data_IF_716816087341
#
_entry.id   IF_716816087341
#
_cell.length_a   1.000
_cell.length_b   1.000
_cell.length_c   1.000
_cell.angle_alpha   90.00
_cell.angle_beta   90.00
_cell.angle_gamma   90.00
#
_symmetry.space_group_name_H-M   'P 1'
#
loop_
_entity.id
_entity.type
_entity.pdbx_description
1 polymer ?
#
# COMPACT_ATOMS: atom_id res chain seq x y z
N UNK A 1 -3.12 34.60 17.62
CA UNK A 1 -4.06 34.43 15.87
C UNK A 1 -3.96 35.87 15.26
N UNK A 2 -5.05 36.61 16.34
CA UNK A 2 -4.93 38.16 16.10
C UNK A 2 -2.92 39.16 15.86
N UNK A 3 -2.26 38.38 16.55
CA UNK A 3 -1.21 39.16 16.14
C UNK A 3 -0.52 38.51 14.92
N UNK A 4 -0.48 37.20 14.97
CA UNK A 4 -0.09 36.81 13.39
C UNK A 4 -0.79 37.73 12.13
N UNK A 5 -2.69 37.58 12.59
CA UNK A 5 -3.35 38.65 11.40
C UNK A 5 -2.86 39.78 11.25
N UNK A 6 -2.39 40.64 12.22
CA UNK A 6 -1.66 41.67 12.13
C UNK A 6 -0.47 41.72 11.27
N UNK A 7 0.48 41.01 11.62
CA UNK A 7 1.83 40.73 11.23
C UNK A 7 1.74 40.86 9.52
N UNK A 8 0.61 39.57 9.51
CA UNK A 8 0.59 39.27 7.56
C UNK A 8 0.18 40.85 7.20
N UNK A 9 -1.19 41.32 7.69
CA UNK A 9 -1.68 42.56 7.10
C UNK A 9 -0.61 43.64 7.01
N UNK A 10 0.49 43.84 8.28
CA UNK A 10 1.64 45.14 8.02
C UNK A 10 2.48 44.95 7.19
N UNK A 11 3.32 43.58 7.26
CA UNK A 11 3.91 42.85 5.76
C UNK A 11 3.39 43.25 4.76
N UNK A 12 1.92 43.27 4.24
CA UNK A 12 1.28 43.55 3.03
C UNK A 12 1.56 44.75 2.87
N UNK A 13 1.11 45.54 3.68
CA UNK A 13 1.21 47.30 3.61
C UNK A 13 2.47 47.64 2.95
N UNK A 14 3.55 47.11 3.61
CA UNK A 14 4.95 47.58 3.88
C UNK A 14 5.71 46.79 2.42
N UNK A 15 5.57 45.54 2.10
CA UNK A 15 6.58 44.94 1.19
C UNK A 15 5.61 44.29 -0.16
N UNK A 16 4.18 44.64 0.23
CA UNK A 16 3.26 44.25 -0.91
C UNK A 16 3.25 42.70 -0.69
N UNK A 17 1.72 42.53 -1.78
CA UNK A 17 0.92 41.62 -1.35
C UNK A 17 1.82 40.18 -1.84
N UNK A 18 3.35 40.15 -2.42
CA UNK A 18 3.46 39.08 -3.08
C UNK A 18 5.65 39.17 -2.51
N UNK A 19 5.34 39.91 -1.58
CA UNK A 19 6.65 39.44 -0.96
C UNK A 19 7.61 38.59 -0.29
N UNK A 20 8.08 38.24 -0.77
CA UNK A 20 9.02 36.36 -0.14
C UNK A 20 8.61 36.76 1.71
N UNK A 21 8.77 37.79 2.01
CA UNK A 21 8.33 37.49 3.55
C UNK A 21 7.73 37.20 4.26
N UNK A 22 6.75 37.04 3.06
CA UNK A 22 4.61 36.57 3.90
C UNK A 22 4.97 35.04 3.73
N UNK A 23 5.90 34.46 3.14
CA UNK A 23 5.92 32.81 3.37
C UNK A 23 6.01 32.33 4.96
N UNK A 24 6.78 32.44 5.34
CA UNK A 24 6.89 31.83 6.86
C UNK A 24 5.25 32.54 7.85
N UNK A 25 5.46 33.89 7.81
CA UNK A 25 3.81 34.23 8.54
C UNK A 25 2.94 33.48 8.02
N UNK A 26 2.55 33.44 6.85
CA UNK A 26 1.31 32.92 6.39
C UNK A 26 1.25 31.19 6.55
N UNK A 27 2.40 30.66 6.77
CA UNK A 27 2.59 28.98 7.33
C UNK A 27 2.09 29.30 8.39
N UNK A 28 2.99 29.93 9.22
CA UNK A 28 2.31 29.90 10.89
C UNK A 28 0.95 30.33 10.94
N UNK A 29 -0.01 31.04 10.20
CA UNK A 29 -1.23 31.10 10.18
C UNK A 29 -2.24 29.74 9.60
N UNK A 30 -1.85 29.52 8.73
CA UNK A 30 -2.36 28.15 8.45
C UNK A 30 -2.02 26.98 9.62
N UNK A 31 -0.73 27.25 10.01
CA UNK A 31 -0.76 26.07 11.55
C UNK A 31 -1.94 26.42 12.35
N UNK A 32 -1.84 27.44 12.91
CA UNK A 32 -2.66 28.28 13.51
C UNK A 32 -4.33 28.21 13.58
N UNK A 33 -4.69 27.92 12.32
CA UNK A 33 -5.43 27.76 11.92
C UNK A 33 -6.24 26.11 12.09
N UNK A 34 -5.15 25.13 11.76
CA UNK A 34 -5.48 23.79 11.85
C UNK A 34 -5.52 23.20 13.22
N UNK A 35 -5.00 23.86 14.51
CA UNK A 35 -5.26 23.98 15.90
C UNK A 35 -6.47 24.07 16.44
N UNK A 36 -6.98 24.74 15.73
CA UNK A 36 -8.91 25.25 15.88
C UNK A 36 -9.42 24.66 14.78
N UNK A 37 -8.94 23.38 14.29
CA UNK A 37 -9.81 22.81 13.32
C UNK A 37 -10.78 23.57 12.09
N UNK A 38 -9.93 24.59 11.86
CA UNK A 38 -10.43 25.62 10.26
C UNK A 38 -9.58 24.87 9.10
N UNK A 39 -10.28 24.35 8.85
CA UNK A 39 -9.14 22.99 7.56
C UNK A 39 -9.01 24.26 6.55
N UNK A 40 -10.15 24.94 6.18
CA UNK A 40 -11.04 25.87 4.77
C UNK A 40 -9.69 27.26 5.00
N UNK A 41 -9.94 27.41 5.81
CA UNK A 41 -8.98 29.14 6.59
C UNK A 41 -7.32 28.43 6.32
N UNK A 42 -7.04 27.46 6.55
CA UNK A 42 -5.83 26.96 6.54
C UNK A 42 -5.20 26.23 5.38
N UNK A 43 -6.04 25.48 4.34
CA UNK A 43 -5.99 25.71 3.22
C UNK A 43 -5.35 27.30 2.30
N UNK A 44 -6.14 28.03 2.30
CA UNK A 44 -5.96 29.21 1.66
C UNK A 44 -4.52 29.79 1.90
N UNK A 45 -4.38 29.96 3.31
CA UNK A 45 -2.94 30.82 3.96
C UNK A 45 -1.68 29.65 3.60
N UNK A 46 -1.90 28.31 3.62
CA UNK A 46 -0.98 27.13 3.41
C UNK A 46 -0.58 27.49 1.65
N UNK A 47 -1.63 27.29 1.10
CA UNK A 47 -1.24 27.55 -0.40
C UNK A 47 -0.37 28.77 -0.72
N UNK A 48 -1.02 30.06 -0.39
CA UNK A 48 -0.52 31.08 -0.61
C UNK A 48 0.88 31.08 -0.40
N UNK A 49 1.15 30.45 1.16
CA UNK A 49 2.49 30.76 1.66
C UNK A 49 3.58 29.69 0.67
N UNK A 50 3.10 28.38 0.24
CA UNK A 50 3.53 27.45 -0.58
C UNK A 50 3.81 28.40 -2.18
N UNK A 51 2.47 29.02 -2.73
CA UNK A 51 3.25 29.85 -3.95
C UNK A 51 4.53 31.12 -3.51
N UNK A 52 4.15 31.95 -2.90
CA UNK A 52 5.33 32.52 -2.37
C UNK A 52 6.93 31.89 -2.60
N UNK A 53 6.80 31.44 -1.42
CA UNK A 53 8.13 30.07 -1.31
C UNK A 53 8.28 29.73 -2.92
N UNK A 54 7.76 29.30 -3.32
CA UNK A 54 8.16 28.69 -4.82
C UNK A 54 8.71 29.78 -6.11
N UNK A 55 8.01 31.08 -5.80
CA UNK A 55 8.03 32.18 -6.06
C UNK A 55 9.85 32.71 -5.99
N UNK A 56 9.99 32.63 -4.60
CA UNK A 56 11.19 33.40 -4.06
C UNK A 56 12.39 32.24 -3.79
N UNK A 57 12.14 31.29 -3.18
CA UNK A 57 12.92 30.39 -3.16
C UNK A 57 13.32 29.11 -4.17
N UNK A 58 12.33 29.20 -5.06
CA UNK A 58 12.55 28.24 -5.84
C UNK A 58 11.45 27.11 -6.22
N UNK A 59 11.22 26.12 -7.23
CA UNK A 59 10.44 25.24 -7.30
C UNK A 59 9.95 24.05 -6.31
N UNK A 60 10.98 24.23 -5.84
CA UNK A 60 11.66 22.73 -5.28
C UNK A 60 12.66 23.31 -3.88
N UNK A 61 12.03 24.24 -2.80
CA UNK A 61 12.21 24.77 -2.24
C UNK A 61 12.05 24.10 -0.90
N UNK A 62 13.07 23.71 0.07
CA UNK A 62 12.76 22.30 1.57
C UNK A 62 11.75 23.18 2.32
N UNK A 63 11.83 24.57 2.58
CA UNK A 63 10.71 25.33 3.81
C UNK A 63 9.02 24.87 2.66
N UNK A 64 9.37 24.50 1.68
CA UNK A 64 7.66 24.01 1.21
C UNK A 64 7.67 22.29 2.02
N UNK A 65 8.07 22.04 2.40
CA UNK A 65 8.07 20.30 3.19
C UNK A 65 6.72 20.22 4.40
N UNK A 66 7.11 21.03 5.41
CA UNK A 66 6.49 20.90 6.21
C UNK A 66 4.88 21.85 5.85
N UNK A 67 4.92 22.71 5.05
CA UNK A 67 3.54 23.15 4.44
C UNK A 67 2.68 22.53 3.74
N UNK A 68 3.48 21.57 3.07
CA UNK A 68 2.67 20.71 1.92
C UNK A 68 2.05 19.19 3.11
N UNK A 69 3.05 18.79 3.67
CA UNK A 69 2.20 18.08 5.14
C UNK A 69 1.19 18.57 5.87
N UNK A 70 1.06 19.65 6.34
CA UNK A 70 -0.01 20.49 6.62
C UNK A 70 -0.89 20.63 5.82
N UNK A 71 -0.78 20.79 4.27
CA UNK A 71 -1.75 21.10 3.55
C UNK A 71 -3.10 19.83 2.88
N UNK A 72 -1.59 18.88 3.22
CA UNK A 72 -2.26 17.22 2.37
C UNK A 72 -3.15 17.02 3.82
N UNK A 73 -2.57 17.12 5.18
CA UNK A 73 -3.22 16.61 6.30
C UNK A 73 -4.77 17.37 6.26
N UNK A 74 -4.94 18.87 5.94
CA UNK A 74 -5.69 19.39 5.80
C UNK A 74 -6.74 19.02 4.93
N UNK A 75 -6.52 18.70 3.81
CA UNK A 75 -7.51 18.48 2.58
C UNK A 75 -7.93 17.17 3.14
N UNK A 76 -7.13 15.81 3.78
CA UNK A 76 -7.39 14.89 4.13
C UNK A 76 -8.95 15.06 5.21
N UNK A 77 -8.48 16.02 6.21
CA UNK A 77 -9.61 16.40 7.34
C UNK A 77 -10.80 16.72 6.80
N UNK A 78 -10.79 17.05 5.33
CA UNK A 78 -12.07 17.93 4.54
C UNK A 78 -12.90 16.40 3.49
N UNK A 79 -11.88 15.53 3.49
CA UNK A 79 -12.30 14.52 2.51
C UNK A 79 -11.99 14.94 1.54
N UNK A 80 -11.17 15.92 0.89
CA UNK A 80 -11.13 16.11 -0.54
C UNK A 80 -9.67 15.10 -0.65
N UNK A 81 -10.01 13.76 -0.78
CA UNK A 81 -8.69 13.13 -1.32
C UNK A 81 -7.71 13.57 -2.59
N UNK A 82 -8.52 13.98 -3.52
CA UNK A 82 -7.67 14.14 -4.77
C UNK A 82 -7.06 15.22 -4.68
N UNK A 83 -7.57 16.09 -3.99
CA UNK A 83 -6.58 17.50 -3.85
C UNK A 83 -5.18 17.06 -3.07
N UNK A 84 -5.52 16.17 -2.33
CA UNK A 84 -4.60 15.78 -1.17
C UNK A 84 -3.60 14.96 -2.19
N UNK A 85 -3.82 13.62 -3.28
CA UNK A 85 -3.16 13.13 -3.99
C UNK A 85 -2.13 13.72 -5.06
N UNK A 86 -2.62 14.81 -5.14
CA UNK A 86 -2.20 16.10 -6.24
C UNK A 86 -0.72 16.27 -5.12
N UNK A 87 -1.11 17.35 -3.83
CA UNK A 87 -0.16 17.54 -3.18
C UNK A 87 1.01 16.25 -2.83
N UNK A 88 0.50 15.09 -2.45
CA UNK A 88 1.76 14.28 -2.46
C UNK A 88 2.42 14.16 -3.39
N UNK A 89 1.58 13.80 -4.57
CA UNK A 89 2.49 14.03 -5.59
C UNK A 89 3.69 14.79 -5.82
N UNK A 90 3.58 15.87 -5.56
CA UNK A 90 4.85 17.59 -5.30
C UNK A 90 5.11 17.48 -4.27
N UNK A 91 4.86 16.66 -2.80
CA UNK A 91 6.09 16.71 -1.71
C UNK A 91 6.86 15.13 -1.89
N UNK A 92 6.64 14.33 -2.62
CA UNK A 92 7.40 13.80 -3.44
C UNK A 92 8.85 13.99 -4.04
N UNK A 93 8.12 14.91 -4.88
CA UNK A 93 9.39 15.88 -6.07
C UNK A 93 10.33 17.00 -4.96
N UNK A 94 9.31 17.59 -4.57
CA UNK A 94 10.17 18.71 -3.57
C UNK A 94 11.39 17.41 -3.00
N UNK A 95 11.11 16.47 -2.04
CA UNK A 95 11.59 15.95 -1.08
C UNK A 95 13.20 14.90 -2.20
N UNK A 96 12.61 14.77 -2.98
CA UNK A 96 13.43 13.98 -4.52
C UNK A 96 14.51 14.74 -4.80
N UNK A 97 14.04 16.26 -4.71
CA UNK A 97 14.61 16.86 -6.25
C UNK A 97 16.08 17.63 -5.30
N UNK A 98 16.01 17.65 -4.15
CA UNK A 98 17.57 17.95 -3.53
C UNK A 98 18.34 17.05 -3.07
N UNK A 99 18.00 15.78 -3.99
CA UNK A 99 19.02 14.48 -2.73
C UNK A 99 19.39 13.26 -3.85
N UNK A 100 19.77 13.71 -4.61
CA UNK A 100 20.10 13.38 -6.26
C UNK A 100 21.27 12.22 -6.46
N UNK A 101 21.74 12.14 -4.76
CA UNK A 101 22.75 10.95 -4.58
C UNK A 101 22.10 10.00 -4.83
N UNK A 102 22.49 8.77 -5.42
CA UNK A 102 22.24 7.22 -5.44
C UNK A 102 22.23 6.79 -3.59
N UNK A 103 21.50 6.30 -3.10
CA UNK A 103 21.41 5.72 -2.05
C UNK A 103 21.10 7.50 -0.91
N UNK A 104 20.60 8.61 -0.88
CA UNK A 104 20.30 9.19 -0.23
C UNK A 104 18.96 8.52 1.03
N UNK A 105 19.51 8.44 2.07
CA UNK A 105 18.38 8.06 2.86
C UNK A 105 17.17 8.97 3.46
N UNK A 106 17.16 10.31 3.28
CA UNK A 106 15.84 10.87 3.11
C UNK A 106 15.18 11.12 1.86
N UNK A 107 15.84 10.62 0.70
CA UNK A 107 15.04 10.26 -0.60
C UNK A 107 14.58 8.89 -0.58
N UNK A 108 15.13 8.29 -0.34
CA UNK A 108 14.70 6.88 0.30
C UNK A 108 13.87 6.26 1.15
N UNK A 109 13.71 7.52 1.96
CA UNK A 109 12.45 7.40 2.96
C UNK A 109 11.63 7.90 2.62
N UNK A 110 11.81 9.32 1.68
CA UNK A 110 10.20 9.92 1.12
C UNK A 110 9.93 8.89 0.15
N UNK A 111 10.43 7.95 -1.05
CA UNK A 111 10.25 6.78 -1.99
C UNK A 111 9.08 6.23 -1.00
N UNK A 112 9.20 5.39 -0.01
CA UNK A 112 8.64 4.37 1.04
C UNK A 112 7.17 4.80 1.03
N UNK A 113 7.86 6.09 1.57
CA UNK A 113 6.07 7.11 1.97
C UNK A 113 5.20 7.68 0.94
N UNK A 114 6.02 8.13 -0.18
CA UNK A 114 4.72 7.84 -0.97
C UNK A 114 4.01 7.00 -1.95
N UNK A 115 5.54 5.98 -2.39
CA UNK A 115 5.05 4.39 -2.63
C UNK A 115 3.17 3.89 -1.82
N UNK A 116 3.80 3.76 -0.10
CA UNK A 116 2.87 3.60 0.31
C UNK A 116 1.48 4.47 0.60
N UNK A 117 1.71 6.06 0.50
CA UNK A 117 0.31 6.97 -0.22
C UNK A 117 -0.10 6.39 -1.25
N UNK A 118 0.50 5.97 -2.48
CA UNK A 118 0.30 5.30 -3.70
C UNK A 118 -0.68 3.95 -3.40
N UNK A 119 -0.47 3.04 -2.72
CA UNK A 119 -1.06 1.87 -2.59
C UNK A 119 -2.28 2.20 -1.51
N UNK A 120 -2.51 3.37 -0.68
CA UNK A 120 -3.92 3.59 -0.12
C UNK A 120 -4.76 4.51 -1.29
N UNK A 121 -3.97 5.28 -2.24
CA UNK A 121 -4.46 5.74 -3.16
C UNK A 121 -5.45 4.28 -4.09
N UNK A 122 -4.60 3.84 -4.77
CA UNK A 122 -4.97 2.23 -5.34
C UNK A 122 -6.06 1.92 -4.88
N UNK A 123 -6.24 1.34 -3.41
CA UNK A 123 -7.14 0.70 -2.46
C UNK A 123 -8.25 1.52 -2.16
N UNK A 124 -7.66 2.74 -1.96
CA UNK A 124 -9.36 3.84 -1.43
C UNK A 124 -9.98 3.84 -3.15
N UNK A 125 -9.58 3.27 -4.50
CA UNK A 125 -10.70 3.82 -5.79
C UNK A 125 -10.27 5.09 -5.85
N UNK A 126 -9.34 5.86 -5.89
CA UNK A 126 -9.28 7.32 -5.85
C UNK A 126 -9.11 7.48 -7.27
N UNK A 127 -8.23 6.76 -8.41
CA UNK A 127 -8.42 6.64 -9.77
C UNK A 127 -9.35 6.30 -10.60
N UNK A 128 -9.11 7.42 -11.82
CA UNK A 128 -10.36 6.38 -12.83
C UNK A 128 -9.66 5.50 -13.41
N UNK A 129 -8.49 5.17 -13.61
CA UNK A 129 -7.73 4.65 -14.49
C UNK A 129 -6.65 3.71 -13.06
N UNK A 130 -6.92 2.49 -13.07
CA UNK A 130 -6.00 1.80 -11.57
C UNK A 130 -4.62 0.86 -11.85
N UNK A 131 -4.11 1.10 -13.41
CA UNK A 131 -3.32 0.38 -13.87
C UNK A 131 -1.73 1.45 -13.74
N UNK A 132 -2.25 2.72 -13.93
CA UNK A 132 -1.00 3.32 -14.04
C UNK A 132 -0.68 3.54 -12.59
N UNK A 133 -1.08 3.48 -11.47
CA UNK A 133 -0.70 3.35 -10.34
C UNK A 133 0.35 2.62 -9.51
N UNK A 134 -0.15 1.00 -10.07
CA UNK A 134 0.98 -0.04 -10.11
C UNK A 134 1.64 0.42 -10.65
N UNK A 135 1.96 1.07 -12.10
CA UNK A 135 2.80 0.47 -12.93
C UNK A 135 4.19 1.51 -12.07
N UNK A 136 3.66 2.93 -11.86
CA UNK A 136 3.97 3.87 -11.22
C UNK A 136 4.56 3.53 -9.38
N UNK A 137 4.36 2.92 -8.82
CA UNK A 137 4.75 1.67 -7.69
C UNK A 137 5.98 0.57 -8.08
N UNK A 138 5.85 0.16 -9.33
CA UNK A 138 6.68 -0.76 -9.43
C UNK A 138 7.91 0.28 -9.97
N UNK A 139 8.02 1.08 -10.42
CA UNK A 139 8.68 2.17 -11.23
C UNK A 139 9.39 2.96 -9.63
N UNK A 140 9.08 3.06 -8.83
CA UNK A 140 9.40 3.34 -7.31
C UNK A 140 10.34 2.63 -6.75
N UNK A 141 10.03 1.44 -6.91
CA UNK A 141 11.01 0.07 -6.26
C UNK A 141 11.50 -0.43 -6.35
N UNK A 142 11.79 -0.34 -8.13
CA UNK A 142 13.04 -0.66 -9.24
C UNK A 142 14.31 0.46 -9.41
N UNK A 143 13.57 1.88 -9.41
CA UNK A 143 14.44 2.74 -9.31
C UNK A 143 15.25 2.78 -7.86
N UNK A 144 14.36 2.74 -6.60
CA UNK A 144 15.37 2.85 -5.50
C UNK A 144 16.04 1.21 -4.93
N UNK A 145 15.91 0.39 -5.53
CA UNK A 145 16.36 -1.09 -5.72
C UNK A 145 18.07 -0.96 -6.39
N UNK A 146 17.57 -0.08 -7.53
CA UNK A 146 18.75 -0.19 -8.72
C UNK A 146 19.52 0.29 -7.94
N UNK A 147 19.70 1.77 -7.69
CA UNK A 147 20.46 2.91 -6.87
C UNK A 147 21.60 2.14 -5.55
N UNK A 148 20.09 1.56 -4.82
CA UNK A 148 20.99 1.09 -3.44
C UNK A 148 21.60 -0.45 -3.82
N UNK A 149 21.71 -1.19 -4.51
CA UNK A 149 22.31 -2.13 -5.60
C UNK A 149 23.85 -1.28 -5.92
N UNK A 150 23.55 -0.36 -6.44
CA UNK A 150 24.75 0.50 -7.33
C UNK A 150 25.84 0.95 -5.94
N UNK A 151 24.66 1.53 -5.10
CA UNK A 151 25.87 2.88 -3.69
C UNK A 151 26.32 1.47 -3.07
N UNK A 152 25.58 0.10 -2.74
CA UNK A 152 25.65 -0.51 -1.46
C UNK A 152 26.14 -1.85 -1.27
N UNK A 153 25.67 -2.21 -3.01
CA UNK A 153 25.53 -3.62 -3.39
C UNK A 153 24.51 -4.57 -3.53
N UNK A 154 24.39 -6.02 -4.18
CA UNK A 154 22.73 -6.49 -4.05
C UNK A 154 22.68 -7.10 -2.61
N UNK A 155 23.41 -7.21 -1.57
CA UNK A 155 23.16 -8.21 -0.83
C UNK A 155 22.91 -6.89 0.63
N UNK A 156 22.93 -5.50 0.38
CA UNK A 156 22.32 -4.39 0.84
C UNK A 156 21.47 -5.06 2.10
N UNK A 157 21.32 -4.97 3.38
CA UNK A 157 19.93 -5.40 4.20
C UNK A 157 19.23 -3.96 3.93
N UNK A 158 19.73 -2.56 3.30
CA UNK A 158 18.90 -1.20 2.93
C UNK A 158 17.88 -1.44 2.09
N UNK A 159 18.49 -2.65 1.12
CA UNK A 159 17.01 -2.74 0.42
C UNK A 159 15.67 -3.65 0.58
N UNK A 160 15.58 -4.38 2.13
CA UNK A 160 14.78 -4.84 2.59
C UNK A 160 13.70 -4.56 2.45
N UNK A 161 13.03 -2.85 2.80
CA UNK A 161 11.78 -2.43 2.70
C UNK A 161 11.47 -2.46 0.87
N UNK A 162 12.29 -1.95 0.32
CA UNK A 162 11.75 -1.93 -1.32
C UNK A 162 11.30 -3.56 -1.52
N UNK A 163 12.37 -4.32 -1.64
CA UNK A 163 12.03 -5.57 -2.08
C UNK A 163 10.16 -6.30 -1.10
N UNK A 164 10.15 -5.60 0.26
CA UNK A 164 9.14 -5.92 0.93
C UNK A 164 7.71 -5.08 -0.34
N UNK A 165 8.54 -3.51 -0.32
CA UNK A 165 6.86 -2.93 -1.02
C UNK A 165 6.87 -3.83 -2.38
N UNK A 166 7.88 -4.26 -3.19
CA UNK A 166 7.61 -4.82 -4.54
C UNK A 166 6.76 -6.41 -4.75
N UNK A 167 7.19 -7.24 -3.13
CA UNK A 167 6.23 -8.39 -3.08
C UNK A 167 4.69 -7.96 -2.56
N UNK A 168 4.78 -7.19 -1.91
CA UNK A 168 3.19 -6.20 -1.38
C UNK A 168 2.58 -6.01 -2.72
N UNK A 169 3.47 -5.41 -3.74
CA UNK A 169 2.61 -4.52 -5.56
C UNK A 169 2.48 -5.97 -6.32
N UNK A 170 3.45 -7.06 -5.79
CA UNK A 170 3.02 -8.28 -6.94
C UNK A 170 1.51 -9.21 -6.24
N UNK A 171 1.33 -9.20 -4.68
CA UNK A 171 0.20 -9.18 -4.71
C UNK A 171 -0.92 -8.13 -5.02
N UNK A 172 -0.80 -7.16 -5.02
CA UNK A 172 -1.57 -6.20 -5.46
C UNK A 172 -2.47 -6.69 -6.77
N UNK A 173 -1.37 -6.92 -8.10
CA UNK A 173 -0.98 -7.30 -9.22
C UNK A 173 -1.81 -8.32 -9.49
N UNK A 174 -1.74 -9.72 -8.57
CA UNK A 174 -2.47 -10.73 -8.60
C UNK A 174 -4.16 -10.32 -8.28
N UNK A 175 -4.52 -9.66 -7.71
CA UNK A 175 -5.61 -9.48 -7.39
C UNK A 175 -6.07 -8.38 -8.08
N UNK A 176 -5.95 -7.45 -8.94
CA UNK A 176 -6.09 -6.84 -10.03
C UNK A 176 -7.46 -6.91 -10.49
N UNK A 177 -8.77 -5.82 -10.07
CA UNK A 177 -9.93 -6.03 -10.35
C UNK A 177 -10.47 -5.93 -11.59
N UNK A 178 -9.57 -5.65 -12.53
CA UNK A 178 -9.58 -4.76 -13.98
C UNK A 178 -10.11 -3.05 -13.50
N UNK A 179 -10.20 -2.48 -15.10
CA UNK A 179 -10.38 -0.94 -14.88
C UNK A 179 -12.10 -0.57 -14.07
N UNK A 180 -12.33 0.56 -13.71
CA UNK A 180 -13.48 0.85 -13.11
C UNK A 180 -14.10 1.41 -14.80
N UNK A 181 -15.54 1.22 -15.04
CA UNK A 181 -16.11 1.51 -16.47
C UNK A 181 -17.00 2.98 -15.43
N UNK A 182 -16.22 3.97 -16.09
CA UNK A 182 -16.77 4.98 -16.10
C UNK A 182 -17.75 5.09 -17.00
N UNK A 183 -19.07 5.22 -16.28
CA UNK A 183 -19.91 5.09 -17.13
C UNK A 183 -19.98 5.94 -18.62
N UNK A 184 -21.18 5.14 -19.77
CA UNK A 184 -21.46 5.55 -20.54
C UNK A 184 -20.84 6.68 -21.42
N UNK A 185 -19.90 6.10 -22.13
CA UNK A 185 -19.52 6.60 -23.22
C UNK A 185 -20.51 7.26 -24.61
N UNK A 186 -21.36 8.15 -24.12
CA UNK A 186 -21.97 8.64 -25.46
C UNK A 186 -21.10 9.77 -26.15
N UNK A 187 -20.06 9.19 -26.74
CA UNK A 187 -19.42 9.49 -27.75
C UNK A 187 -19.48 8.41 -29.11
N UNK A 188 -20.57 9.21 -30.11
CA UNK A 188 -20.65 8.40 -31.11
C UNK A 188 -19.07 8.14 -31.89
N UNK A 189 -18.02 7.29 -31.48
CA UNK A 189 -17.24 6.73 -32.16
C UNK A 189 -16.94 5.86 -33.33
N UNK A 190 -17.30 5.84 -34.47
CA UNK A 190 -16.96 4.61 -34.68
C UNK A 190 -15.95 3.82 -34.85
N UNK A 191 -16.52 2.29 -35.24
CA UNK A 191 -15.93 1.05 -34.47
C UNK A 191 -14.85 1.05 -35.07
N UNK A 192 -13.74 1.78 -35.82
CA UNK A 192 -12.67 1.72 -36.64
C UNK A 192 -11.63 2.29 -36.18
N UNK A 193 -11.52 2.68 -34.88
CA UNK A 193 -10.48 2.77 -34.62
C UNK A 193 -10.11 2.19 -33.40
N UNK A 194 -9.01 0.93 -33.73
CA UNK A 194 -8.61 0.21 -32.63
C UNK A 194 -6.90 1.65 -31.65
N UNK A 195 -8.15 1.29 -30.45
CA UNK A 195 -7.37 2.34 -29.35
C UNK A 195 -6.19 1.96 -29.14
N UNK A 196 -5.06 2.08 -29.60
CA UNK A 196 -3.51 1.55 -29.11
C UNK A 196 -3.32 2.01 -27.65
N UNK A 197 -3.07 0.18 -27.31
CA UNK A 197 -2.59 0.48 -26.07
C UNK A 197 -1.51 1.56 -25.67
N UNK A 198 -1.97 2.30 -24.84
CA UNK A 198 -0.56 3.39 -24.19
C UNK A 198 0.54 2.20 -23.57
N UNK A 199 1.73 3.78 -23.20
CA UNK A 199 2.97 2.43 -22.86
C UNK A 199 2.73 1.63 -21.83
N UNK A 200 2.21 2.93 -20.86
CA UNK A 200 1.40 2.39 -19.74
C UNK A 200 0.90 1.17 -18.90
N UNK A 201 0.03 0.67 -20.26
CA UNK A 201 -0.84 0.00 -20.37
C UNK A 201 -0.14 -1.42 -20.69
N UNK A 202 0.79 -1.46 -22.06
CA UNK A 202 1.78 -2.14 -22.26
C UNK A 202 2.39 -2.74 -21.27
N UNK A 203 3.24 -1.83 -20.47
CA UNK A 203 3.90 -2.12 -19.11
C UNK A 203 3.01 -2.62 -17.65
N UNK A 204 2.33 -2.29 -17.76
CA UNK A 204 1.13 -3.50 -16.85
C UNK A 204 0.80 -4.37 -17.21
N UNK A 205 0.75 -4.57 -18.57
CA UNK A 205 0.25 -6.51 -19.49
C UNK A 205 1.74 -6.98 -19.10
N UNK A 206 3.12 -6.63 -19.44
CA UNK A 206 3.72 -7.49 -18.75
C UNK A 206 4.43 -7.63 -17.64
N UNK A 207 3.81 -6.83 -16.96
CA UNK A 207 4.29 -7.12 -15.56
C UNK A 207 2.62 -8.11 -14.92
N UNK A 208 2.04 -8.00 -15.12
CA UNK A 208 0.61 -9.15 -15.13
C UNK A 208 1.22 -10.06 -15.16
N UNK A 209 1.32 -10.42 -16.63
CA UNK A 209 1.88 -11.85 -17.27
C UNK A 209 3.06 -12.53 -17.10
N UNK A 210 3.79 -11.78 -16.01
CA UNK A 210 5.35 -12.10 -15.29
C UNK A 210 5.08 -12.38 -13.91
N UNK A 211 3.97 -11.83 -13.16
CA UNK A 211 3.68 -11.35 -11.84
C UNK A 211 4.30 -12.44 -11.13
N UNK A 212 4.25 -13.43 -11.22
CA UNK A 212 5.30 -14.52 -10.00
C UNK A 212 6.17 -15.17 -9.98
N UNK A 213 7.05 -14.13 -11.26
CA UNK A 213 8.62 -14.42 -10.97
C UNK A 213 8.76 -12.93 -10.60
N UNK A 214 7.92 -11.96 -10.75
CA UNK A 214 8.49 -10.70 -10.13
C UNK A 214 8.85 -10.57 -8.43
N UNK A 215 7.20 -11.53 -7.77
CA UNK A 215 7.48 -11.48 -6.90
C UNK A 215 8.10 -12.40 -6.31
N UNK A 216 8.76 -13.50 -6.89
CA UNK A 216 9.41 -14.49 -6.49
C UNK A 216 10.95 -14.12 -6.64
N UNK A 217 11.46 -13.36 -7.89
CA UNK A 217 12.75 -12.53 -7.61
C UNK A 217 12.81 -11.75 -6.81
N UNK A 218 11.95 -10.76 -5.93
CA UNK A 218 12.25 -10.07 -5.01
C UNK A 218 12.13 -11.14 -3.66
N UNK A 219 11.68 -12.17 -3.44
CA UNK A 219 11.44 -13.01 -2.06
C UNK A 219 12.88 -14.06 -2.29
N UNK A 220 13.74 -14.50 -3.07
CA UNK A 220 14.72 -14.85 -3.13
C UNK A 220 16.13 -13.77 -2.93
N UNK A 221 16.03 -12.91 -3.74
CA UNK A 221 16.73 -11.65 -2.91
C UNK A 221 16.65 -11.26 -1.24
N UNK A 222 15.58 -11.27 -0.89
CA UNK A 222 15.40 -10.75 0.30
C UNK A 222 15.76 -12.25 1.39
N UNK A 223 16.08 -13.56 0.72
CA UNK A 223 16.14 -14.14 1.65
C UNK A 223 17.76 -14.67 1.47
N UNK A 224 18.65 -14.23 0.16
CA UNK A 224 19.77 -13.84 0.13
C UNK A 224 20.66 -12.98 0.74
N UNK A 225 20.03 -11.77 0.83
CA UNK A 225 20.24 -10.87 2.06
C UNK A 225 20.23 -11.12 3.14
N UNK A 226 19.60 -11.73 3.94
CA UNK A 226 19.23 -11.90 4.84
C UNK A 226 20.76 -13.29 5.51
N UNK A 227 20.48 -14.59 4.56
CA UNK A 227 21.60 -15.16 4.62
C UNK A 227 22.92 -14.56 4.31
N UNK A 228 23.46 -13.71 3.81
CA UNK A 228 24.46 -13.32 3.61
C UNK A 228 25.06 -11.91 5.22
N UNK A 229 23.97 -11.79 6.10
CA UNK A 229 24.03 -11.17 6.81
C UNK A 229 24.53 -11.97 7.78
N UNK A 230 25.76 -11.89 8.61
CA UNK A 230 25.85 -12.89 10.20
C UNK A 230 24.81 -12.33 11.11
N UNK A 231 24.15 -10.78 11.41
CA UNK A 231 23.92 -10.75 12.02
C UNK A 231 21.62 -10.63 11.61
N UNK A 232 22.00 -11.25 11.06
CA UNK A 232 20.53 -12.02 10.93
C UNK A 232 19.72 -12.79 11.88
N UNK A 233 18.84 -12.82 12.64
CA UNK A 233 18.12 -13.84 13.16
C UNK A 233 17.51 -15.19 13.20
N UNK A 234 17.64 -15.83 13.29
CA UNK A 234 16.59 -16.89 13.58
C UNK A 234 15.25 -17.20 12.39
N UNK A 235 14.78 -15.90 13.18
CA UNK A 235 13.46 -15.44 12.89
C UNK A 235 13.22 -14.80 11.82
N UNK A 236 14.13 -13.85 11.19
CA UNK A 236 14.13 -13.21 10.19
C UNK A 236 14.31 -14.23 8.71
N UNK A 237 15.24 -15.44 9.09
CA UNK A 237 15.18 -16.23 8.02
C UNK A 237 14.33 -16.88 7.82
N UNK A 238 13.78 -17.40 8.84
CA UNK A 238 12.21 -18.16 8.99
C UNK A 238 11.28 -17.23 8.23
N UNK A 239 11.01 -16.04 8.59
CA UNK A 239 10.07 -15.05 7.93
C UNK A 239 10.18 -15.07 6.38
N UNK A 240 11.44 -14.73 5.76
CA UNK A 240 11.60 -14.89 4.66
C UNK A 240 11.46 -16.08 3.91
N UNK A 241 11.79 -17.12 4.75
CA UNK A 241 11.46 -18.52 4.06
C UNK A 241 10.01 -18.86 4.17
N UNK A 242 9.30 -18.45 4.93
CA UNK A 242 7.38 -18.24 5.29
C UNK A 242 7.03 -17.49 4.16
N UNK A 243 7.19 -16.25 3.45
CA UNK A 243 6.98 -15.28 2.66
C UNK A 243 7.25 -16.40 1.15
N UNK A 244 8.15 -16.85 0.80
CA UNK A 244 8.12 -17.63 -0.40
C UNK A 244 6.86 -18.84 -0.31
N UNK A 245 6.76 -19.43 0.94
CA UNK A 245 5.86 -20.28 1.42
C UNK A 245 4.49 -20.09 0.56
N UNK A 246 4.25 -18.50 1.52
CA UNK A 246 2.96 -18.22 1.14
C UNK A 246 2.77 -17.71 -0.63
N UNK A 247 3.85 -17.46 -1.19
CA UNK A 247 3.77 -16.74 -2.49
C UNK A 247 3.49 -18.11 -3.06
N UNK A 248 4.02 -19.04 -3.13
CA UNK A 248 3.76 -20.18 -3.91
C UNK A 248 2.68 -20.80 -3.34
N UNK A 249 1.55 -20.91 -2.12
CA UNK A 249 0.32 -21.11 -2.35
C UNK A 249 -0.69 -20.37 -2.22
N UNK A 250 -0.49 -18.80 -2.37
CA UNK A 250 -1.37 -18.39 -3.11
C UNK A 250 -1.06 -18.32 -5.22
N UNK A 251 -0.25 -18.71 -5.36
CA UNK A 251 -0.09 -18.96 -6.85
C UNK A 251 -0.89 -20.66 -7.09
N UNK A 252 -1.19 -21.44 -5.93
CA UNK A 252 -1.49 -22.92 -6.24
C UNK A 252 -0.46 -24.16 -6.49
N UNK A 253 0.58 -23.52 -6.35
CA UNK A 253 1.90 -24.79 -6.16
C UNK A 253 2.26 -25.34 -4.81
N UNK A 254 0.67 -26.20 -4.68
CA UNK A 254 1.11 -26.31 -2.62
C UNK A 254 2.34 -27.35 -2.67
N UNK A 255 2.95 -28.40 -3.50
CA UNK A 255 3.72 -28.80 -3.37
C UNK A 255 4.90 -28.72 -2.65
N UNK A 256 4.93 -26.90 -3.47
CA UNK A 256 6.57 -26.80 -3.18
C UNK A 256 6.24 -25.36 -2.15
N UNK A 257 4.99 -24.84 -1.71
CA UNK A 257 4.45 -24.16 -0.65
C UNK A 257 4.98 -25.35 0.79
N UNK A 258 4.31 -26.81 0.63
CA UNK A 258 3.80 -27.37 1.65
C UNK A 258 5.68 -27.64 2.52
N UNK A 259 6.73 -28.03 1.27
CA UNK A 259 7.97 -28.59 1.78
C UNK A 259 8.37 -26.93 2.50
N UNK A 260 8.04 -25.87 1.93
CA UNK A 260 8.77 -24.93 2.46
C UNK A 260 8.46 -24.25 3.70
N UNK A 261 7.10 -24.93 4.24
CA UNK A 261 6.23 -24.79 5.78
C UNK A 261 6.87 -25.17 6.26
N UNK A 262 7.23 -26.73 6.14
CA UNK A 262 7.99 -27.82 6.80
C UNK A 262 9.60 -27.18 7.19
N UNK A 263 10.39 -27.14 5.95
CA UNK A 263 11.70 -26.18 6.45
C UNK A 263 11.45 -25.26 7.13
N UNK A 264 10.27 -23.79 7.34
CA UNK A 264 10.27 -23.24 8.24
C UNK A 264 10.19 -23.60 9.76
N UNK A 265 9.62 -24.78 9.91
CA UNK A 265 9.38 -25.39 11.30
C UNK A 265 10.95 -26.35 11.49
N UNK A 266 11.37 -26.54 10.36
CA UNK A 266 13.13 -27.00 10.58
C UNK A 266 14.20 -25.87 10.98
N UNK A 267 13.59 -24.93 10.69
CA UNK A 267 14.47 -23.20 10.82
C UNK A 267 14.35 -23.24 12.70
N UNK A 268 12.75 -23.27 12.68
CA UNK A 268 12.61 -22.42 13.98
C UNK A 268 12.57 -23.61 15.09
N UNK A 269 11.88 -24.95 15.28
CA UNK A 269 12.04 -25.63 16.71
C UNK A 269 13.51 -25.90 17.43
N UNK A 270 14.44 -26.07 16.58
CA UNK A 270 15.36 -25.89 18.31
C UNK A 270 15.99 -24.34 18.68
N UNK A 271 14.90 -23.08 18.18
CA UNK A 271 15.25 -21.79 18.81
C UNK A 271 14.93 -21.87 20.36
N UNK A 272 15.46 -21.20 20.99
CA UNK A 272 14.45 -20.16 22.46
C UNK A 272 13.32 -19.93 22.34
N UNK A 273 13.08 -19.10 21.09
CA UNK A 273 11.29 -18.69 21.40
C UNK A 273 10.69 -19.52 20.24
N UNK A 274 11.15 -20.34 20.03
CA UNK A 274 10.31 -21.70 18.76
C UNK A 274 8.58 -21.65 18.88
N UNK A 275 8.32 -22.10 19.92
CA UNK A 275 7.25 -22.02 20.41
C UNK A 275 6.16 -21.12 20.21
N UNK A 276 6.92 -20.01 21.16
CA UNK A 276 5.74 -18.54 20.46
C UNK A 276 5.56 -18.65 19.13
N UNK A 277 6.72 -18.15 18.67
CA UNK A 277 6.72 -17.47 17.35
C UNK A 277 5.91 -18.81 16.24
N UNK A 278 6.20 -20.29 16.53
CA UNK A 278 5.31 -21.36 15.54
C UNK A 278 4.07 -21.41 15.57
N UNK A 279 3.74 -21.13 17.00
CA UNK A 279 2.13 -20.81 17.54
C UNK A 279 1.60 -19.66 16.82
N UNK A 280 2.31 -18.43 16.79
CA UNK A 280 2.12 -17.32 15.90
C UNK A 280 1.96 -17.37 14.91
N UNK A 281 2.67 -18.64 14.10
CA UNK A 281 2.42 -18.51 12.68
C UNK A 281 1.90 -19.46 12.20
N UNK A 282 1.65 -20.48 12.84
CA UNK A 282 1.18 -21.59 12.20
C UNK A 282 -0.16 -22.20 13.38
N UNK A 283 -0.62 -21.75 14.07
CA UNK A 283 -1.65 -22.04 15.26
C UNK A 283 -2.87 -22.04 14.27
N UNK A 284 -3.36 -20.93 13.71
CA UNK A 284 -4.73 -20.98 13.03
C UNK A 284 -4.33 -20.51 11.41
N UNK A 285 -5.00 -20.97 10.75
CA UNK A 285 -5.11 -20.78 9.36
C UNK A 285 -4.91 -19.25 9.07
N UNK A 286 -4.05 -18.92 8.22
CA UNK A 286 -4.22 -17.14 8.05
C UNK A 286 -4.58 -17.03 6.62
N UNK A 287 -5.78 -15.83 6.33
CA UNK A 287 -5.54 -15.57 4.97
C UNK A 287 -4.41 -15.06 4.40
N UNK A 288 -4.35 -15.73 3.04
CA UNK A 288 -3.49 -14.94 2.03
C UNK A 288 -3.46 -13.64 1.48
N UNK A 289 -3.11 -12.75 0.62
CA UNK A 289 -1.78 -12.64 1.38
C UNK A 289 -2.44 -11.87 3.27
N UNK A 290 -1.14 -11.57 3.37
CA UNK A 290 -1.42 -11.12 4.73
C UNK A 290 -2.20 -9.31 4.43
N UNK A 291 -3.17 -9.39 6.19
CA UNK A 291 -4.22 -8.33 6.09
C UNK A 291 -3.46 -6.60 5.97
N UNK A 292 -2.09 -6.73 6.13
CA UNK A 292 -1.43 -5.58 5.89
C UNK A 292 -0.90 -4.83 4.10
N UNK A 293 -1.20 -5.93 3.22
CA UNK A 293 -0.93 -5.40 2.08
C UNK A 293 -2.68 -5.10 1.22
N UNK A 294 -3.36 -5.81 1.83
CA UNK A 294 -4.89 -6.04 1.41
C UNK A 294 -6.00 -6.22 2.46
N UNK A 295 -7.08 -5.11 2.96
CA UNK A 295 -7.74 -5.92 3.62
C UNK A 295 -9.00 -6.37 2.94
N UNK A 296 -9.16 -7.91 2.31
CA UNK A 296 -10.43 -8.29 1.43
C UNK A 296 -11.71 -7.87 1.84
N UNK A 297 -12.54 -7.55 1.50
CA UNK A 297 -13.50 -6.52 1.70
C UNK A 297 -13.35 -5.21 2.19
N UNK A 298 -12.19 -4.33 2.49
CA UNK A 298 -11.90 -3.32 2.50
C UNK A 298 -12.66 -2.28 1.92
N UNK A 299 -13.48 -1.86 2.30
CA UNK A 299 -14.89 -1.11 1.47
C UNK A 299 -13.98 0.39 1.62
N UNK A 300 -14.37 1.14 0.09
CA UNK A 300 -13.59 2.46 -0.39
C UNK A 300 -13.92 2.98 0.65
N UNK A 301 -13.36 4.58 0.90
CA UNK A 301 -13.45 5.56 1.83
C UNK A 301 -14.43 6.31 1.50
N UNK A 302 -15.06 6.58 2.42
CA UNK A 302 -16.98 6.71 2.32
C UNK A 302 -18.20 6.24 2.13
N UNK A 303 -18.12 4.90 1.74
CA UNK A 303 -18.72 3.29 1.44
C UNK A 303 -20.10 3.83 3.48
N UNK A 304 -21.01 3.82 2.41
CA UNK A 304 -21.85 3.94 3.53
C UNK A 304 -22.60 2.70 4.18
N UNK A 305 -22.53 1.45 3.12
CA UNK A 305 -23.23 0.37 3.11
C UNK A 305 -22.77 -1.03 3.15
N UNK A 306 -22.34 -1.38 4.67
CA UNK A 306 -22.04 -2.56 4.87
C UNK A 306 -22.56 -3.77 5.96
N UNK A 307 -22.20 -5.09 5.25
CA UNK A 307 -22.41 -5.83 5.91
C UNK A 307 -21.56 -7.53 6.90
N UNK A 308 -21.95 -7.27 8.09
CA UNK A 308 -20.75 -8.14 8.53
C UNK A 308 -21.69 -10.02 8.52
N UNK A 309 -20.71 -10.42 7.63
CA UNK A 309 -20.79 -12.10 7.40
C UNK A 309 -19.98 -12.78 7.71
N UNK A 310 -20.57 -13.62 8.66
CA UNK A 310 -20.13 -14.66 9.92
C UNK A 310 -20.17 -16.50 9.10
N UNK A 311 -18.87 -16.55 9.21
CA UNK A 311 -18.81 -17.87 8.17
C UNK A 311 -18.28 -19.04 9.19
N UNK A 312 -18.41 -20.75 9.00
CA UNK A 312 -17.71 -21.31 9.70
C UNK A 312 -17.09 -22.26 8.47
N UNK A 313 -15.91 -22.38 8.51
CA UNK A 313 -15.07 -23.37 7.38
C UNK A 313 -14.00 -24.45 7.72
N UNK A 314 -13.88 -25.14 6.57
CA UNK A 314 -12.79 -26.34 7.16
C UNK A 314 -11.73 -25.05 5.97
N UNK A 315 -10.58 -25.43 6.43
CA UNK A 315 -9.35 -25.12 6.15
C UNK A 315 -8.37 -26.46 5.78
N UNK A 316 -8.29 -26.75 4.57
CA UNK A 316 -7.70 -28.18 4.04
C UNK A 316 -6.57 -28.01 4.01
N UNK A 317 -5.94 -28.94 3.94
CA UNK A 317 -4.14 -28.72 3.58
C UNK A 317 -3.46 -28.15 2.95
N UNK A 318 -4.18 -28.16 1.50
CA UNK A 318 -3.87 -26.99 0.61
C UNK A 318 -4.43 -25.87 0.95
N UNK A 319 -4.62 -25.19 2.11
CA UNK A 319 -5.11 -23.65 2.34
C UNK A 319 -6.16 -23.33 1.55
N UNK A 320 -7.19 -24.32 1.22
CA UNK A 320 -8.20 -24.06 0.70
C UNK A 320 -9.80 -24.31 1.40
N UNK A 321 -10.51 -23.35 1.96
CA UNK A 321 -11.84 -22.86 2.41
C UNK A 321 -12.96 -23.92 1.59
N UNK A 322 -12.94 -25.18 2.34
CA UNK A 322 -14.22 -26.03 2.40
C UNK A 322 -15.34 -26.17 3.41
N UNK A 323 -16.74 -26.75 3.18
CA UNK A 323 -17.76 -27.26 3.74
C UNK A 323 -17.83 -25.68 4.27
N UNK A 324 -18.09 -24.61 3.69
CA UNK A 324 -18.47 -23.20 4.18
C UNK A 324 -20.02 -23.50 4.11
N UNK A 325 -20.28 -23.08 5.74
CA UNK A 325 -21.36 -22.64 6.32
C UNK A 325 -21.36 -20.58 6.42
N UNK A 326 -22.88 -20.41 5.94
CA UNK A 326 -23.26 -19.24 6.67
C UNK A 326 -23.44 -19.43 7.66
N UNK A 327 -23.08 -18.58 9.06
CA UNK A 327 -23.87 -18.46 9.84
C UNK A 327 -24.95 -16.90 10.17
N UNK A 328 -24.50 -16.28 9.59
CA UNK A 328 -25.10 -14.71 9.34
C UNK A 328 -26.85 -15.03 8.64
N UNK A 329 -27.86 -14.71 9.28
CA UNK A 329 -29.20 -14.93 8.79
C UNK A 329 -29.76 -13.66 7.88
N UNK A 330 -30.30 -14.12 6.80
CA UNK A 330 -30.64 -13.20 5.49
C UNK A 330 -31.54 -12.25 5.95
N UNK A 331 -31.30 -11.17 6.32
CA UNK A 331 -32.81 -10.26 6.97
C UNK A 331 -33.25 -9.56 5.33
N UNK A 332 -32.48 -9.37 3.88
CA UNK A 332 -33.04 -8.69 3.42
C UNK A 332 -32.67 -9.21 1.91
N UNK A 333 -32.22 -8.52 0.39
CA UNK A 333 -31.33 -8.83 -0.57
C UNK A 333 -30.53 -8.28 -0.40
N UNK A 334 -30.20 -7.08 0.23
CA UNK A 334 -28.86 -6.68 0.23
C UNK A 334 -27.92 -7.60 1.10
N UNK A 335 -28.41 -8.03 1.83
CA UNK A 335 -27.98 -8.61 2.89
C UNK A 335 -27.35 -10.61 1.76
N UNK A 336 -28.73 -10.63 1.28
CA UNK A 336 -28.24 -11.72 0.06
C UNK A 336 -27.30 -11.90 -0.61
N UNK A 337 -27.17 -10.62 -1.38
CA UNK A 337 -25.76 -10.15 -2.12
C UNK A 337 -24.70 -9.96 -1.28
N UNK A 338 -24.29 -9.80 -0.70
CA UNK A 338 -23.47 -9.18 0.75
C UNK A 338 -23.04 -11.22 0.98
N UNK A 339 -23.73 -11.88 1.11
CA UNK A 339 -23.45 -13.04 1.59
C UNK A 339 -22.94 -13.81 0.07
N UNK A 340 -23.25 -13.77 -0.61
CA UNK A 340 -23.12 -13.96 -2.49
C UNK A 340 -22.02 -14.05 -2.29
N UNK A 341 -21.34 -12.68 -2.22
CA UNK A 341 -19.41 -12.03 -2.25
C UNK A 341 -19.18 -12.68 -1.62
N UNK A 342 -19.46 -12.59 -0.07
CA UNK A 342 -18.71 -12.97 0.89
C UNK A 342 -18.23 -14.70 0.89
N UNK A 343 -19.07 -15.30 0.51
CA UNK A 343 -18.78 -16.75 -0.03
C UNK A 343 -18.06 -17.03 -0.91
N UNK A 344 -18.12 -16.46 -2.45
CA UNK A 344 -17.11 -16.28 -3.10
C UNK A 344 -15.79 -15.89 -2.95
N UNK A 345 -15.68 -14.76 -2.24
CA UNK A 345 -14.88 -14.22 -1.67
C UNK A 345 -13.52 -14.99 -1.08
N UNK A 346 -13.88 -16.02 -0.01
CA UNK A 346 -13.79 -16.86 1.06
C UNK A 346 -13.28 -17.85 -0.03
N UNK A 347 -14.43 -18.47 -0.96
CA UNK A 347 -14.01 -19.80 -1.59
C UNK A 347 -12.80 -19.63 -2.54
N UNK A 348 -12.18 -18.51 -3.39
CA UNK A 348 -11.46 -18.37 -4.11
C UNK A 348 -9.81 -17.83 -3.32
N UNK A 349 -10.14 -17.02 -1.80
CA UNK A 349 -9.09 -16.87 -0.89
C UNK A 349 -8.43 -18.03 -1.04
N UNK A 350 -7.14 -18.10 -0.19
CA UNK A 350 -5.86 -18.62 -0.04
C UNK A 350 -5.29 -18.80 1.30
N UNK A 351 -4.93 -19.94 2.23
CA UNK A 351 -4.76 -19.68 3.52
C UNK A 351 -3.54 -20.28 3.40
N UNK A 352 -2.67 -19.98 4.37
CA UNK A 352 -1.55 -20.62 5.07
C UNK A 352 -2.36 -21.98 6.27
N UNK A 353 -2.06 -22.89 5.76
CA UNK A 353 -2.47 -23.60 6.65
C UNK A 353 -2.20 -23.86 8.16
N UNK A 354 -2.74 -24.54 9.03
CA UNK A 354 -2.01 -25.30 10.02
C UNK A 354 -0.75 -26.24 10.09
N UNK A 355 -0.24 -26.09 10.82
CA UNK A 355 1.06 -27.14 10.73
C UNK A 355 1.06 -27.75 12.46
N UNK A 356 0.61 -29.22 12.66
CA UNK A 356 1.36 -30.12 14.16
C UNK A 356 2.34 -31.09 13.51
N UNK A 357 3.23 -30.52 14.46
CA UNK A 357 4.38 -31.42 14.43
C UNK A 357 5.31 -31.24 13.22
N UNK A 358 5.53 -30.17 12.87
CA UNK A 358 5.97 -29.90 11.60
C UNK A 358 5.14 -30.28 10.06
N UNK A 359 3.99 -30.89 10.09
CA UNK A 359 3.52 -31.50 9.25
C UNK A 359 2.18 -30.50 8.92
N UNK A 360 1.78 -30.36 7.37
CA UNK A 360 0.58 -29.38 7.21
C UNK A 360 -0.71 -30.27 7.31
N UNK A 361 -1.57 -29.75 8.32
CA UNK A 361 -3.10 -30.21 8.93
C UNK A 361 -4.29 -29.57 8.23
N UNK A 362 -5.16 -30.47 7.66
CA UNK A 362 -6.31 -29.67 7.82
C UNK A 362 -6.93 -29.23 8.72
N UNK A 363 -7.63 -27.84 9.03
CA UNK A 363 -8.28 -27.31 10.39
C UNK A 363 -9.52 -27.11 10.52
N UNK A 364 -10.65 -27.68 10.68
CA UNK A 364 -12.12 -27.41 11.07
C UNK A 364 -12.54 -26.50 11.10
N UNK A 365 -13.53 -26.53 11.61
CA UNK A 365 -14.28 -25.17 12.40
C UNK A 365 -13.70 -24.15 12.68
N UNK A 366 -13.16 -23.17 11.43
CA UNK A 366 -12.62 -22.02 11.43
C UNK A 366 -13.55 -20.91 11.51
N UNK A 367 -14.04 -20.30 12.45
CA UNK A 367 -15.10 -19.13 12.07
C UNK A 367 -14.13 -17.34 11.81
N UNK A 368 -14.74 -17.06 11.04
CA UNK A 368 -14.57 -15.50 10.59
C UNK A 368 -15.45 -14.91 10.44
N UNK A 369 -15.51 -13.06 10.62
CA UNK A 369 -16.31 -12.12 10.11
C UNK A 369 -15.94 -11.58 9.10
N UNK A 370 -16.58 -11.16 7.84
CA UNK A 370 -16.50 -10.75 7.03
C UNK A 370 -17.39 -9.48 6.51
N UNK A 371 -16.59 -7.80 6.87
CA UNK A 371 -17.14 -7.34 6.50
C UNK A 371 -16.88 -6.90 5.03
N UNK A 372 -18.91 -7.38 4.45
CA UNK A 372 -18.63 -6.96 2.59
C UNK A 372 -19.91 -5.95 2.28
N UNK A 373 -19.18 -4.90 1.47
CA UNK A 373 -20.62 -3.74 0.81
C UNK A 373 -20.98 -4.30 0.44
N UNK A 374 -22.16 -4.09 -0.16
CA UNK A 374 -23.40 -4.39 -0.55
C UNK A 374 -24.26 -3.12 -1.47
#
# INVERSE_FOLDING_TARGET
MEDLLAEVERLEQQEGPMSSGLARPLADLGYAYLTRNRSSEAIRYLQRSIHLARVSEGLYAPSQEEMLEQLIAAYISQGNFMAADEQQTYLFRVKSFQREHPGNPQRLEATLRYANWMRVAYLGDLDRERYPRLVGLNDLYEEAIEELEEAEGKNSPDLLPYLQGRIELSYLISVYPGEQETGFRADARQPTDFELASDAQLRFWRIRDHNFRYGLEALEQKEEILQANPESRPEEHAAARLALADWYQWHRRYAKAIRLYEEVWDIMVDEENAQAWLQQKFSIPLELPRTDVFKPGQVPLGTLNTAEISMDFTVSRHGEAKDIKILTEVTDKDMQSAITRAYHYLRNMRFRPSLDNGEVVATPHIERNYQIRY
#
